data_IF_838911442717
#
_entry.id   IF_838911442717
#
_cell.length_a   1.000
_cell.length_b   1.000
_cell.length_c   1.000
_cell.angle_alpha   90.00
_cell.angle_beta   90.00
_cell.angle_gamma   90.00
#
_symmetry.space_group_name_H-M   'P 1'
#
loop_
_entity.id
_entity.type
_entity.pdbx_description
1 polymer ?
#
# COMPACT_ATOMS: atom_id res chain seq x y z
N UNK A 1 -7.69 -2.52 -4.93
CA UNK A 1 -8.87 -2.27 -4.18
C UNK A 1 -8.92 -3.85 -3.62
N UNK A 2 -8.36 -4.87 -3.27
CA UNK A 2 -9.07 -6.08 -2.40
C UNK A 2 -9.73 -5.48 -0.96
N UNK A 3 -10.97 -5.43 -1.16
CA UNK A 3 -11.54 -5.52 0.06
C UNK A 3 -11.76 -6.85 0.75
N UNK A 4 -10.57 -6.51 2.25
CA UNK A 4 -10.62 -7.24 3.11
C UNK A 4 -11.84 -7.71 3.82
N UNK A 5 -13.02 -7.87 3.56
CA UNK A 5 -14.10 -8.23 3.52
C UNK A 5 -13.92 -9.50 3.49
N UNK A 6 -14.17 -10.66 3.77
CA UNK A 6 -14.32 -11.96 3.59
C UNK A 6 -14.98 -12.26 2.69
N UNK A 7 -15.24 -13.18 1.63
CA UNK A 7 -15.68 -13.55 0.69
C UNK A 7 -17.37 -13.32 0.68
N UNK A 8 -17.65 -12.99 0.04
CA UNK A 8 -19.62 -13.36 0.34
C UNK A 8 -20.23 -14.85 0.36
N UNK A 9 -19.51 -15.54 0.01
CA UNK A 9 -19.93 -16.57 -0.06
C UNK A 9 -19.33 -17.23 1.52
N UNK A 10 -18.50 -16.50 1.78
CA UNK A 10 -17.96 -17.51 3.45
C UNK A 10 -18.70 -16.16 4.49
N UNK A 11 -19.28 -15.04 4.12
CA UNK A 11 -19.97 -14.27 4.97
C UNK A 11 -21.30 -15.29 5.36
N UNK A 12 -22.03 -15.44 4.08
CA UNK A 12 -22.94 -16.09 3.98
C UNK A 12 -22.98 -17.51 4.22
N UNK A 13 -22.11 -18.34 4.49
CA UNK A 13 -21.79 -19.27 5.01
C UNK A 13 -21.58 -19.01 6.59
N UNK A 14 -20.79 -18.28 6.72
CA UNK A 14 -20.72 -18.37 8.59
C UNK A 14 -22.00 -17.48 9.33
N UNK A 15 -22.78 -16.86 8.60
CA UNK A 15 -24.16 -16.38 8.96
C UNK A 15 -25.31 -17.56 9.19
N UNK A 16 -24.97 -17.91 7.84
CA UNK A 16 -26.03 -19.63 8.05
C UNK A 16 -25.62 -20.43 8.97
N UNK A 17 -24.47 -21.02 8.79
CA UNK A 17 -23.61 -21.84 10.23
C UNK A 17 -24.01 -20.97 11.95
N UNK A 18 -24.17 -19.89 11.75
CA UNK A 18 -24.33 -19.45 13.04
C UNK A 18 -26.03 -19.23 13.72
N UNK A 19 -26.99 -19.03 12.63
CA UNK A 19 -28.57 -18.99 12.52
C UNK A 19 -28.50 -20.48 12.77
N UNK A 20 -28.64 -21.38 11.57
CA UNK A 20 -28.79 -22.82 11.98
C UNK A 20 -28.12 -23.30 13.26
N UNK A 21 -27.05 -23.32 13.37
CA UNK A 21 -26.37 -23.68 14.71
C UNK A 21 -27.13 -23.70 15.69
N UNK A 22 -27.16 -22.08 16.31
CA UNK A 22 -27.85 -21.78 17.26
C UNK A 22 -29.35 -22.40 16.99
N UNK A 23 -30.56 -22.05 16.23
CA UNK A 23 -31.67 -23.12 16.24
C UNK A 23 -31.32 -24.56 16.12
N UNK A 24 -30.10 -25.28 15.90
CA UNK A 24 -29.96 -26.44 15.94
C UNK A 24 -29.84 -26.93 17.63
N UNK A 25 -29.12 -26.18 18.13
CA UNK A 25 -28.71 -26.17 19.82
C UNK A 25 -30.08 -26.06 20.86
N UNK A 26 -31.06 -25.23 19.63
CA UNK A 26 -32.03 -24.75 20.65
C UNK A 26 -33.46 -26.06 20.46
N UNK A 27 -32.83 -26.92 19.72
CA UNK A 27 -33.89 -27.85 19.25
C UNK A 27 -33.40 -29.52 19.82
N UNK A 28 -32.25 -29.26 20.49
CA UNK A 28 -31.61 -30.62 21.06
C UNK A 28 -32.54 -31.16 22.05
N UNK A 29 -33.33 -30.46 23.07
CA UNK A 29 -33.79 -30.51 23.83
C UNK A 29 -35.19 -31.48 23.49
N UNK A 30 -35.69 -30.85 22.52
CA UNK A 30 -36.68 -31.79 21.86
C UNK A 30 -36.61 -32.64 21.68
N UNK A 31 -35.17 -33.31 21.45
CA UNK A 31 -35.18 -34.50 20.93
C UNK A 31 -34.26 -35.70 22.04
N UNK A 32 -34.59 -35.39 23.21
CA UNK A 32 -33.71 -35.97 24.35
C UNK A 32 -32.53 -35.85 24.60
N UNK A 33 -31.75 -35.11 24.13
CA UNK A 33 -30.04 -34.55 24.50
C UNK A 33 -30.49 -33.78 25.41
N UNK A 34 -29.35 -33.81 26.65
CA UNK A 34 -29.52 -33.60 27.89
C UNK A 34 -29.60 -31.53 28.14
N UNK A 35 -30.30 -30.93 28.44
CA UNK A 35 -30.21 -29.46 28.58
C UNK A 35 -28.60 -28.60 28.88
N UNK A 36 -28.48 -29.44 29.97
CA UNK A 36 -26.99 -29.19 30.59
C UNK A 36 -25.84 -28.76 29.61
N UNK A 37 -25.75 -29.84 27.79
CA UNK A 37 -24.79 -29.53 26.93
C UNK A 37 -25.32 -28.66 26.21
N UNK A 38 -26.70 -28.49 25.84
CA UNK A 38 -27.28 -27.26 24.62
C UNK A 38 -27.08 -26.19 25.06
N UNK A 39 -26.63 -25.50 26.50
CA UNK A 39 -26.85 -24.02 27.07
C UNK A 39 -24.99 -23.87 26.70
N UNK A 40 -24.21 -24.67 26.85
CA UNK A 40 -22.84 -24.16 26.53
C UNK A 40 -22.26 -23.68 25.49
N UNK A 41 -23.35 -24.87 24.23
CA UNK A 41 -22.59 -24.04 22.71
C UNK A 41 -23.37 -22.99 22.64
N UNK A 42 -24.30 -22.59 22.71
CA UNK A 42 -25.43 -21.51 22.40
C UNK A 42 -24.04 -20.00 22.45
N UNK A 43 -23.45 -20.29 23.21
CA UNK A 43 -22.37 -18.99 23.56
C UNK A 43 -21.24 -18.73 22.29
N UNK A 44 -21.05 -20.06 21.35
CA UNK A 44 -19.76 -20.34 20.74
C UNK A 44 -20.36 -19.48 19.62
N UNK A 45 -21.55 -19.89 18.85
CA UNK A 45 -22.12 -18.99 17.67
C UNK A 45 -22.02 -17.53 17.65
N UNK A 46 -22.69 -16.81 18.88
CA UNK A 46 -22.33 -15.36 18.24
C UNK A 46 -20.85 -14.80 18.10
N UNK A 47 -19.94 -15.49 19.18
CA UNK A 47 -18.75 -15.26 19.06
C UNK A 47 -17.70 -15.37 17.48
N UNK A 48 -18.14 -17.09 17.18
CA UNK A 48 -17.97 -17.18 15.77
C UNK A 48 -18.69 -16.13 14.60
N UNK A 49 -19.35 -15.71 15.18
CA UNK A 49 -20.11 -14.71 14.01
C UNK A 49 -19.28 -13.36 14.35
N UNK A 50 -19.12 -13.33 15.44
CA UNK A 50 -17.98 -11.84 15.56
C UNK A 50 -16.98 -11.56 14.77
N UNK A 51 -16.29 -12.62 14.37
CA UNK A 51 -14.84 -12.90 13.85
C UNK A 51 -15.01 -12.65 12.02
N UNK A 52 -16.23 -12.60 11.61
CA UNK A 52 -16.35 -12.76 10.20
C UNK A 52 -17.54 -11.83 10.13
N UNK A 53 -18.72 -11.52 10.52
CA UNK A 53 -20.12 -10.64 10.30
C UNK A 53 -20.16 -9.11 10.89
N UNK A 54 -20.75 -8.19 10.17
CA UNK A 54 -20.66 -7.13 10.38
C UNK A 54 -21.78 -6.97 12.15
N UNK A 55 -21.40 -5.93 12.75
CA UNK A 55 -22.03 -6.05 13.98
C UNK A 55 -23.57 -6.29 13.97
N UNK A 56 -24.59 -5.42 13.33
CA UNK A 56 -25.97 -6.04 12.98
C UNK A 56 -26.48 -7.26 13.10
N UNK A 57 -25.49 -8.40 12.18
CA UNK A 57 -25.78 -9.53 11.91
C UNK A 57 -25.59 -10.31 13.20
N UNK A 58 -24.46 -9.93 13.99
CA UNK A 58 -23.70 -10.58 14.77
C UNK A 58 -24.79 -10.24 16.37
N UNK A 59 -25.29 -8.90 16.17
CA UNK A 59 -26.22 -8.77 17.39
C UNK A 59 -27.86 -9.33 17.38
N UNK A 60 -27.96 -9.39 15.89
CA UNK A 60 -29.45 -10.33 15.55
C UNK A 60 -28.81 -12.29 16.13
N UNK A 61 -27.96 -12.72 15.36
CA UNK A 61 -27.29 -13.82 16.37
C UNK A 61 -27.18 -14.00 17.35
N UNK A 62 -26.75 -12.73 18.37
CA UNK A 62 -26.69 -12.84 20.07
C UNK A 62 -28.28 -12.71 20.80
N UNK A 63 -28.60 -12.13 19.84
CA UNK A 63 -30.16 -11.87 19.93
C UNK A 63 -31.03 -13.33 20.07
N UNK A 64 -31.00 -13.97 19.02
CA UNK A 64 -30.97 -15.51 19.03
C UNK A 64 -31.26 -15.99 20.08
N UNK A 65 -29.82 -16.36 20.81
CA UNK A 65 -29.05 -16.88 21.36
C UNK A 65 -30.20 -16.90 22.95
N UNK A 66 -29.71 -15.62 22.76
CA UNK A 66 -30.30 -15.11 24.31
C UNK A 66 -31.50 -15.40 24.31
N UNK A 67 -32.36 -15.61 23.61
CA UNK A 67 -34.03 -16.24 23.52
C UNK A 67 -34.07 -17.27 23.63
N UNK A 68 -33.30 -17.93 22.84
CA UNK A 68 -33.44 -19.61 22.87
C UNK A 68 -32.88 -20.12 24.32
N UNK A 69 -31.47 -19.46 25.30
CA UNK A 69 -31.12 -19.68 26.34
C UNK A 69 -32.39 -19.58 27.28
N UNK A 70 -33.35 -18.22 27.44
CA UNK A 70 -34.31 -17.96 28.32
C UNK A 70 -35.34 -18.99 28.04
N UNK A 71 -35.83 -19.07 26.76
CA UNK A 71 -36.86 -20.55 26.59
C UNK A 71 -36.42 -21.85 27.24
N UNK A 72 -34.90 -22.34 27.24
CA UNK A 72 -34.13 -23.50 27.97
C UNK A 72 -34.57 -23.07 29.35
N UNK A 73 -34.35 -22.29 30.04
CA UNK A 73 -34.58 -21.70 31.84
C UNK A 73 -35.86 -21.80 31.51
N UNK A 74 -36.37 -21.56 31.06
CA UNK A 74 -38.31 -21.91 31.48
C UNK A 74 -38.72 -23.31 31.32
N UNK A 75 -38.54 -24.03 30.60
CA UNK A 75 -38.88 -25.40 30.02
C UNK A 75 -38.10 -26.42 30.83
N UNK A 76 -37.02 -26.30 31.10
CA UNK A 76 -36.15 -27.51 32.03
C UNK A 76 -36.99 -27.41 33.14
N UNK A 77 -37.51 -28.66 33.68
CA UNK A 77 -38.06 -29.36 34.71
C UNK A 77 -37.13 -29.85 35.99
N UNK A 78 -36.05 -29.75 35.16
CA UNK A 78 -34.94 -30.62 36.06
C UNK A 78 -34.10 -29.40 37.11
N UNK A 79 -33.96 -28.16 36.55
CA UNK A 79 -33.21 -27.66 36.98
C UNK A 79 -33.14 -26.92 37.92
N UNK A 80 -32.01 -26.34 38.49
CA UNK A 80 -32.13 -25.35 39.78
C UNK A 80 -32.39 -24.38 39.57
N UNK A 81 -32.88 -23.42 40.36
CA UNK A 81 -32.98 -21.48 39.64
C UNK A 81 -32.24 -20.99 39.63
N UNK A 82 -30.96 -21.35 40.59
CA UNK A 82 -29.94 -20.38 40.49
C UNK A 82 -28.43 -21.25 39.27
N UNK A 83 -28.63 -22.12 38.81
CA UNK A 83 -28.03 -22.88 37.83
C UNK A 83 -28.21 -22.16 36.21
N UNK A 84 -29.82 -22.00 36.35
CA UNK A 84 -30.51 -21.17 35.12
C UNK A 84 -30.59 -20.22 34.55
N UNK A 85 -30.42 -19.22 35.70
CA UNK A 85 -29.93 -18.05 36.13
C UNK A 85 -28.22 -17.39 35.45
N UNK A 86 -27.35 -18.47 36.48
CA UNK A 86 -26.18 -18.20 36.17
C UNK A 86 -25.62 -18.25 34.83
N UNK A 87 -26.27 -19.41 33.68
CA UNK A 87 -26.12 -20.08 32.46
C UNK A 87 -26.87 -19.09 31.64
N UNK A 88 -28.05 -18.37 31.83
CA UNK A 88 -28.64 -17.20 30.91
C UNK A 88 -27.56 -16.28 30.99
N UNK A 89 -27.17 -15.98 32.15
CA UNK A 89 -26.30 -14.45 32.26
C UNK A 89 -24.95 -14.81 31.28
N UNK A 90 -24.17 -16.15 31.62
CA UNK A 90 -23.14 -16.28 30.59
C UNK A 90 -23.32 -15.94 29.13
N UNK A 91 -24.41 -16.62 28.49
CA UNK A 91 -24.89 -16.72 27.10
C UNK A 91 -25.47 -14.67 26.58
N UNK A 92 -25.60 -14.31 27.73
CA UNK A 92 -25.66 -12.44 27.72
C UNK A 92 -24.59 -11.77 27.70
N UNK A 93 -23.77 -12.48 28.56
CA UNK A 93 -22.19 -11.72 28.66
C UNK A 93 -21.46 -12.08 27.33
N UNK A 94 -22.06 -13.52 26.65
CA UNK A 94 -20.69 -13.85 25.44
C UNK A 94 -21.42 -13.12 24.33
N UNK A 95 -23.09 -13.03 24.44
CA UNK A 95 -23.54 -11.93 23.13
C UNK A 95 -23.17 -10.62 23.12
N UNK A 96 -22.94 -10.05 24.29
CA UNK A 96 -22.75 -8.89 24.52
C UNK A 96 -21.08 -8.34 24.25
N UNK A 97 -20.43 -9.26 24.40
CA UNK A 97 -18.95 -9.55 24.37
C UNK A 97 -18.75 -9.42 22.30
N UNK A 98 -19.16 -10.28 22.19
CA UNK A 98 -19.58 -10.74 20.63
C UNK A 98 -20.26 -9.21 19.82
N UNK A 99 -20.91 -8.55 20.20
CA UNK A 99 -21.37 -7.68 19.43
C UNK A 99 -19.71 -6.17 19.74
N UNK A 100 -19.47 -6.00 20.97
CA UNK A 100 -18.33 -5.06 21.25
C UNK A 100 -17.03 -5.07 20.13
N UNK A 101 -16.74 -6.80 20.27
CA UNK A 101 -15.81 -7.09 19.36
C UNK A 101 -16.14 -6.45 18.09
N UNK A 102 -17.10 -6.67 17.26
CA UNK A 102 -17.76 -6.52 16.22
C UNK A 102 -17.59 -4.68 16.14
N UNK A 103 -18.27 -4.24 17.12
CA UNK A 103 -17.93 -2.50 17.16
C UNK A 103 -16.73 -2.14 17.20
N UNK A 104 -15.78 -2.68 17.97
CA UNK A 104 -14.51 -2.38 18.23
C UNK A 104 -13.94 -2.38 16.91
N UNK A 105 -14.00 -3.44 16.64
CA UNK A 105 -13.27 -4.05 14.93
C UNK A 105 -13.40 -3.19 13.87
N UNK A 106 -14.98 -2.84 13.23
CA UNK A 106 -15.47 -2.25 12.44
C UNK A 106 -15.43 -0.29 12.71
N UNK A 107 -14.90 -0.52 13.99
CA UNK A 107 -14.07 1.04 14.27
C UNK A 107 -12.94 1.06 13.92
N UNK A 108 -11.97 0.47 13.97
CA UNK A 108 -10.30 -0.09 13.60
C UNK A 108 -10.36 -0.14 12.42
N UNK A 109 -11.31 -0.56 11.44
CA UNK A 109 -11.04 -0.82 9.92
C UNK A 109 -11.16 0.40 9.41
N UNK A 110 -12.37 1.12 10.14
CA UNK A 110 -12.36 2.46 9.15
C UNK A 110 -11.70 3.59 9.61
N UNK A 111 -11.09 3.26 10.77
CA UNK A 111 -9.71 4.36 10.83
C UNK A 111 -8.70 4.01 10.22
N UNK A 112 -8.18 2.33 9.46
CA UNK A 112 -7.22 2.31 8.73
C UNK A 112 -7.25 2.30 7.48
N UNK A 113 -8.84 2.39 7.35
CA UNK A 113 -9.52 2.61 5.83
C UNK A 113 -9.35 4.29 5.60
N UNK A 114 -9.65 4.92 6.63
CA UNK A 114 -9.63 6.44 6.48
C UNK A 114 -8.17 7.40 6.18
N UNK A 115 -7.44 5.91 6.67
CA UNK A 115 -5.91 7.12 6.95
C UNK A 115 -5.07 6.55 5.33
N UNK A 116 -5.88 5.01 5.16
CA UNK A 116 -4.90 4.85 3.66
C UNK A 116 -5.68 5.26 2.55
N UNK A 117 -7.02 6.08 2.64
CA UNK A 117 -7.67 6.83 1.39
C UNK A 117 -7.07 8.38 1.57
N UNK A 118 -6.49 9.04 2.84
CA UNK A 118 -6.16 10.36 2.76
C UNK A 118 -4.57 9.89 2.07
N UNK A 119 -3.88 8.77 2.68
CA UNK A 119 -2.92 8.72 1.93
C UNK A 119 -2.41 8.63 0.47
N UNK A 120 -3.61 7.91 0.40
CA UNK A 120 -3.41 7.30 -1.27
C UNK A 120 -4.06 9.34 -1.85
N UNK A 121 -5.09 9.99 -1.52
CA UNK A 121 -5.17 11.01 -2.32
C UNK A 121 -4.10 11.79 -2.19
N UNK A 122 -3.28 11.88 -0.96
CA UNK A 122 -2.19 12.38 -0.91
C UNK A 122 -0.98 11.88 -1.65
N UNK A 123 -0.77 10.91 -1.93
CA UNK A 123 0.30 10.52 -2.67
C UNK A 123 -0.49 11.05 -4.59
N UNK A 124 -1.36 10.50 -4.86
CA UNK A 124 -2.04 11.21 -6.03
C UNK A 124 -2.02 12.23 -6.46
N UNK A 125 -1.64 13.65 -5.19
CA UNK A 125 -1.76 14.73 -5.47
C UNK A 125 -0.19 14.68 -5.45
N UNK A 126 0.53 14.04 -5.32
CA UNK A 126 2.23 14.50 -5.34
C UNK A 126 2.82 13.97 -6.54
N UNK A 127 2.33 12.67 -7.54
CA UNK A 127 2.71 11.71 -8.26
C UNK A 127 1.93 12.76 -9.86
N UNK A 128 2.76 13.57 -10.09
CA UNK A 128 2.03 14.03 -11.60
C UNK A 128 2.36 12.94 -12.81
N UNK A 129 1.70 12.86 -13.62
CA UNK A 129 1.75 12.03 -14.61
C UNK A 129 3.00 12.98 -15.60
N UNK A 130 3.75 11.46 -15.66
CA UNK A 130 4.84 11.51 -15.97
C UNK A 130 4.55 12.17 -17.64
N UNK A 131 5.28 13.28 -18.15
CA UNK A 131 4.88 14.02 -19.34
C UNK A 131 5.24 13.14 -20.50
N UNK A 132 4.36 12.92 -21.71
CA UNK A 132 4.89 11.47 -22.62
C UNK A 132 6.17 12.49 -23.35
N UNK A 133 6.41 14.21 -23.59
CA UNK A 133 7.28 14.71 -23.62
C UNK A 133 7.82 15.23 -23.20
N UNK A 134 9.34 15.75 -22.56
CA UNK A 134 9.14 17.08 -22.06
C UNK A 134 10.46 17.60 -22.58
N UNK A 135 10.80 18.75 -23.38
CA UNK A 135 11.56 19.43 -24.35
C UNK A 135 11.58 18.54 -25.41
N UNK A 136 13.07 18.03 -25.95
CA UNK A 136 13.47 17.37 -26.61
C UNK A 136 13.50 15.55 -26.61
N UNK A 137 12.97 15.35 -25.60
CA UNK A 137 12.92 13.56 -25.21
C UNK A 137 11.67 13.30 -24.84
N UNK A 138 11.61 11.95 -24.86
CA UNK A 138 10.39 11.17 -24.63
C UNK A 138 10.64 10.43 -23.84
N UNK A 139 9.52 10.69 -22.84
CA UNK A 139 9.46 9.36 -21.64
C UNK A 139 8.00 8.70 -21.44
N UNK A 140 8.47 7.46 -21.63
CA UNK A 140 7.38 6.09 -20.86
C UNK A 140 7.52 5.84 -19.38
N UNK A 141 6.53 6.21 -18.83
CA UNK A 141 6.91 5.26 -17.41
C UNK A 141 5.72 4.25 -17.39
N UNK A 142 6.13 3.04 -16.61
CA UNK A 142 5.04 1.85 -16.42
C UNK A 142 4.84 1.29 -14.87
N UNK A 143 4.44 2.41 -14.08
CA UNK A 143 4.66 2.13 -12.67
C UNK A 143 3.86 0.68 -12.42
N UNK A 144 4.21 -0.17 -12.24
CA UNK A 144 3.50 -1.60 -12.16
C UNK A 144 3.43 -2.18 -10.47
N UNK A 145 2.61 -1.31 -9.76
CA UNK A 145 2.17 -1.10 -8.41
C UNK A 145 1.38 -2.96 -8.42
N UNK A 146 2.17 -4.33 -7.26
CA UNK A 146 1.84 -5.27 -7.56
C UNK A 146 0.76 -5.59 -6.26
N UNK A 147 0.12 -4.10 -5.48
CA UNK A 147 -0.76 -4.13 -5.32
C UNK A 147 -1.50 -2.67 -4.79
N UNK A 148 -2.46 -2.51 -5.71
CA UNK A 148 -3.49 -1.20 -5.48
C UNK A 148 -3.81 -1.00 -3.90
N UNK A 149 -3.69 -1.68 -2.97
CA UNK A 149 -4.39 -1.51 -1.40
C UNK A 149 -3.28 -1.81 -0.80
N UNK A 150 -2.26 -2.95 -0.60
CA UNK A 150 -1.51 -2.72 0.58
C UNK A 150 -0.35 -2.72 0.08
N UNK A 151 0.31 -2.15 -0.94
CA UNK A 151 1.65 -1.19 -1.78
C UNK A 151 1.47 0.06 -1.63
N UNK A 152 1.57 0.73 -0.49
CA UNK A 152 2.26 1.94 -0.94
C UNK A 152 3.59 1.77 -0.59
N UNK A 153 4.06 1.87 -2.00
CA UNK A 153 5.22 1.77 -2.57
C UNK A 153 6.13 2.96 -2.71
N UNK A 154 7.28 2.66 -2.19
CA UNK A 154 8.61 3.61 -2.27
C UNK A 154 9.12 4.26 -3.34
N UNK A 155 8.77 3.52 -4.56
CA UNK A 155 9.31 4.23 -5.96
C UNK A 155 8.75 5.31 -6.21
N UNK A 156 9.53 6.43 -6.63
CA UNK A 156 9.57 7.85 -7.07
C UNK A 156 10.33 8.23 -8.50
N UNK A 157 9.22 8.39 -9.04
CA UNK A 157 9.41 9.10 -10.16
C UNK A 157 9.25 10.51 -10.82
N UNK A 158 10.04 11.63 -11.21
CA UNK A 158 9.37 12.67 -11.63
C UNK A 158 10.39 13.26 -12.49
N UNK A 159 9.54 13.87 -13.54
CA UNK A 159 10.05 15.07 -14.55
C UNK A 159 9.98 16.49 -14.96
N UNK A 160 10.85 17.11 -14.61
CA UNK A 160 10.99 18.51 -14.71
C UNK A 160 11.58 19.09 -16.10
N UNK A 161 10.96 20.23 -16.60
CA UNK A 161 11.61 20.70 -18.16
C UNK A 161 12.40 22.43 -16.99
N UNK A 162 13.15 22.29 -17.25
CA UNK A 162 14.04 23.16 -16.59
C UNK A 162 14.80 24.50 -17.53
N UNK A 163 13.44 24.71 -18.81
CA UNK A 163 14.10 26.13 -19.61
C UNK A 163 14.87 25.17 -20.04
N UNK A 164 15.11 26.45 -21.81
CA UNK A 164 15.92 26.15 -22.87
C UNK A 164 16.39 24.44 -22.99
N UNK A 165 15.01 23.66 -23.14
CA UNK A 165 15.14 22.28 -24.11
C UNK A 165 15.62 21.41 -22.60
N UNK A 166 15.99 21.81 -21.60
CA UNK A 166 16.80 20.55 -20.63
C UNK A 166 15.43 20.20 -19.29
N UNK A 167 16.18 18.58 -19.32
CA UNK A 167 14.96 18.29 -18.47
C UNK A 167 15.86 17.68 -17.23
N UNK A 168 15.14 17.71 -16.14
CA UNK A 168 15.57 17.32 -15.03
C UNK A 168 14.65 15.81 -14.80
N UNK A 169 15.29 14.89 -13.95
CA UNK A 169 14.33 13.50 -13.87
C UNK A 169 15.10 13.28 -12.27
N UNK A 170 14.07 13.04 -11.63
CA UNK A 170 14.72 11.85 -10.44
C UNK A 170 13.92 10.47 -10.68
N UNK A 171 14.34 9.53 -10.27
CA UNK A 171 13.86 7.63 -10.32
C UNK A 171 14.56 7.13 -8.74
N UNK A 172 13.93 6.86 -8.11
CA UNK A 172 14.35 5.88 -6.77
C UNK A 172 13.43 5.03 -6.35
N UNK A 173 13.87 4.40 -5.01
CA UNK A 173 12.81 3.88 -4.50
C UNK A 173 13.26 4.03 -2.48
N UNK A 174 12.04 4.35 -2.04
CA UNK A 174 11.79 4.55 -0.65
C UNK A 174 12.29 3.25 0.21
N UNK A 175 13.44 3.19 1.10
CA UNK A 175 13.22 2.00 2.22
C UNK A 175 12.08 2.04 3.25
N UNK A 176 10.91 1.48 3.40
CA UNK A 176 10.22 0.96 4.08
C UNK A 176 8.62 0.76 3.90
N UNK A 177 7.52 0.94 4.41
CA UNK A 177 6.64 0.47 3.89
C UNK A 177 5.28 1.58 4.56
N UNK A 178 3.95 2.02 4.10
CA UNK A 178 3.45 2.38 4.73
C UNK A 178 3.41 4.17 5.03
N UNK A 179 2.44 4.72 5.07
CA UNK A 179 2.60 6.07 5.58
C UNK A 179 3.84 6.52 5.96
N UNK A 180 4.88 6.59 6.68
CA UNK A 180 6.21 6.81 7.23
C UNK A 180 6.84 7.04 5.55
N UNK A 181 7.34 6.40 4.85
CA UNK A 181 7.89 5.82 3.43
C UNK A 181 7.15 6.74 2.43
N UNK A 182 5.73 7.17 2.44
CA UNK A 182 5.22 7.86 1.85
C UNK A 182 5.14 9.53 1.62
N UNK A 183 5.71 9.60 3.19
CA UNK A 183 5.87 10.84 3.36
C UNK A 183 6.90 11.21 3.33
N UNK A 184 8.35 10.46 3.53
CA UNK A 184 9.50 10.56 2.69
C UNK A 184 10.03 10.33 1.27
N UNK A 185 9.44 10.18 0.24
CA UNK A 185 8.69 10.00 -1.01
C UNK A 185 8.73 11.13 -1.54
N UNK A 186 7.22 11.93 -0.93
CA UNK A 186 6.90 13.15 -1.05
C UNK A 186 7.60 14.55 -0.99
N UNK A 187 8.39 14.15 0.13
CA UNK A 187 9.39 15.35 0.49
C UNK A 187 10.56 15.28 -0.72
N UNK A 188 11.17 14.30 -0.95
CA UNK A 188 11.65 14.15 -2.20
C UNK A 188 11.52 14.39 -3.17
N UNK A 189 10.29 14.27 -3.64
CA UNK A 189 9.73 14.62 -4.84
C UNK A 189 8.72 16.62 -4.74
N UNK A 190 8.75 17.20 -3.32
CA UNK A 190 8.21 18.44 -3.43
C UNK A 190 9.77 19.29 -3.46
N UNK A 191 10.66 19.18 -2.19
CA UNK A 191 12.13 19.14 -2.59
C UNK A 191 12.81 19.18 -3.97
N UNK A 192 12.67 17.81 -4.79
CA UNK A 192 13.03 17.77 -6.33
C UNK A 192 12.78 19.12 -7.17
N UNK A 193 11.20 19.30 -6.95
CA UNK A 193 10.54 20.20 -8.02
C UNK A 193 10.98 21.40 -7.56
N UNK A 194 10.84 21.87 -6.23
CA UNK A 194 11.40 23.59 -5.70
C UNK A 194 12.67 23.69 -6.35
N UNK A 195 13.67 22.70 -6.19
CA UNK A 195 15.12 22.89 -6.54
C UNK A 195 15.72 22.81 -7.95
N UNK A 196 14.78 21.68 -8.76
CA UNK A 196 15.04 22.14 -10.21
C UNK A 196 13.99 23.19 -11.33
N UNK A 197 12.90 24.32 -10.08
CA UNK A 197 13.05 25.72 -10.65
C UNK A 197 14.01 26.40 -10.83
N UNK A 198 15.34 25.95 -10.40
CA UNK A 198 16.22 26.75 -9.77
C UNK A 198 17.13 26.09 -10.72
N UNK A 199 17.52 27.09 -12.53
CA UNK A 199 17.98 26.89 -13.59
C UNK A 199 19.55 27.01 -13.31
N UNK A 200 20.01 27.91 -12.54
CA UNK A 200 21.65 28.02 -12.00
C UNK A 200 22.13 27.30 -11.19
N UNK A 201 21.33 26.11 -10.20
CA UNK A 201 21.68 25.04 -9.57
C UNK A 201 22.32 24.03 -10.62
N UNK A 202 23.76 23.68 -10.85
CA UNK A 202 24.29 21.87 -11.31
C UNK A 202 23.53 21.20 -10.81
N UNK A 203 22.88 19.91 -11.18
CA UNK A 203 22.92 18.85 -10.87
C UNK A 203 22.61 18.88 -9.22
N UNK A 204 24.48 18.27 -8.98
CA UNK A 204 24.66 17.72 -7.97
C UNK A 204 24.57 19.18 -6.46
N UNK A 205 23.74 20.28 -6.70
CA UNK A 205 23.75 20.46 -6.06
C UNK A 205 21.72 20.78 -5.46
N UNK A 206 20.94 20.56 -6.87
CA UNK A 206 20.24 20.24 -6.57
C UNK A 206 19.90 18.59 -5.32
N UNK A 207 20.72 18.26 -5.90
CA UNK A 207 20.65 16.45 -5.15
C UNK A 207 20.68 16.68 -3.55
N UNK A 208 22.13 17.72 -3.47
CA UNK A 208 22.19 18.12 -1.88
C UNK A 208 21.23 18.71 -0.98
N UNK A 209 20.19 19.56 -1.95
CA UNK A 209 18.93 20.36 -1.39
C UNK A 209 17.91 19.22 -1.22
N UNK A 210 17.84 18.37 -2.26
CA UNK A 210 16.85 17.34 -1.82
C UNK A 210 16.89 16.32 -0.82
N UNK A 211 18.66 15.96 -0.72
CA UNK A 211 19.10 15.35 0.45
C UNK A 211 19.06 15.80 1.59
N UNK A 212 19.01 17.39 1.97
CA UNK A 212 18.96 18.28 3.34
C UNK A 212 17.21 17.91 3.49
N UNK A 213 16.71 17.90 2.77
CA UNK A 213 14.79 17.91 2.99
C UNK A 213 14.88 16.27 3.22
N UNK A 214 15.27 15.35 2.92
CA UNK A 214 14.83 13.93 3.37
C UNK A 214 15.56 13.71 4.46
N UNK A 215 16.96 14.07 4.51
CA UNK A 215 17.40 13.97 6.05
C UNK A 215 16.67 14.43 7.19
N UNK A 216 16.02 15.42 6.91
CA UNK A 216 15.17 16.32 7.76
C UNK A 216 13.74 15.65 8.13
N UNK A 217 13.46 14.83 7.15
CA UNK A 217 12.06 14.51 7.57
C UNK A 217 12.03 12.62 7.71
N UNK A 218 13.77 11.98 7.63
CA UNK A 218 14.11 10.72 7.94
C UNK A 218 14.19 9.63 9.20
N UNK A 219 13.78 9.12 9.60
CA UNK A 219 14.26 8.70 10.86
C UNK A 219 15.36 7.78 10.70
N UNK A 220 16.15 7.89 12.06
CA UNK A 220 17.49 6.58 11.79
C UNK A 220 17.87 5.55 11.16
N UNK A 221 16.48 5.13 10.68
CA UNK A 221 17.10 3.97 9.86
C UNK A 221 16.27 4.26 8.29
N UNK A 222 15.57 5.15 8.17
CA UNK A 222 14.62 5.68 6.69
C UNK A 222 15.82 6.32 5.71
N UNK A 223 15.95 5.62 4.84
CA UNK A 223 16.92 6.04 3.69
C UNK A 223 15.87 5.88 2.25
N UNK A 224 16.38 6.49 0.80
CA UNK A 224 15.56 6.81 -0.71
C UNK A 224 17.02 6.82 -0.94
N UNK A 225 17.30 5.82 -1.85
CA UNK A 225 17.77 5.57 -3.37
C UNK A 225 17.23 6.17 -4.69
N UNK A 226 18.30 6.65 -4.51
CA UNK A 226 17.97 7.43 -5.94
C UNK A 226 18.95 7.97 -7.23
N UNK A 227 18.44 7.95 -8.78
CA UNK A 227 19.37 8.49 -9.85
C UNK A 227 18.62 10.15 -10.29
N UNK A 228 19.58 10.28 -10.10
CA UNK A 228 19.28 12.01 -10.66
C UNK A 228 19.83 11.87 -11.99
N UNK A 229 19.05 12.64 -12.71
CA UNK A 229 19.95 13.00 -14.43
C UNK A 229 19.41 14.20 -14.88
N UNK A 230 19.89 15.01 -15.40
CA UNK A 230 19.71 16.20 -16.56
C UNK A 230 20.16 15.44 -17.91
N UNK A 231 19.28 15.93 -18.44
CA UNK A 231 18.94 15.62 -20.17
C UNK A 231 18.89 17.11 -20.78
N UNK A 232 20.09 17.00 -21.58
CA UNK A 232 19.93 18.55 -22.49
C UNK A 232 19.63 18.30 -23.69
N UNK A 233 19.09 18.95 -24.57
CA UNK A 233 18.48 18.96 -25.72
C UNK A 233 19.86 18.83 -26.76
N UNK A 234 21.15 19.29 -26.63
CA UNK A 234 22.67 18.95 -26.87
C UNK A 234 22.77 16.87 -27.49
N UNK A 235 21.75 16.15 -26.21
CA UNK A 235 22.08 15.04 -26.15
C UNK A 235 23.33 14.43 -25.43
N UNK A 236 23.66 15.51 -24.59
CA UNK A 236 24.46 14.85 -23.14
C UNK A 236 23.43 14.46 -21.86
N UNK A 237 23.77 13.53 -20.96
CA UNK A 237 23.01 13.10 -20.27
C UNK A 237 23.88 13.31 -18.74
N UNK A 238 23.48 14.26 -18.02
CA UNK A 238 24.35 13.77 -16.71
C UNK A 238 23.68 12.87 -15.19
N UNK A 239 24.07 11.94 -15.17
CA UNK A 239 23.77 11.58 -14.18
C UNK A 239 24.40 11.23 -12.47
N UNK A 240 23.79 11.54 -11.60
CA UNK A 240 24.34 11.29 -10.21
C UNK A 240 23.65 10.41 -9.52
N UNK A 241 23.92 9.36 -8.94
CA UNK A 241 23.36 8.25 -8.49
C UNK A 241 24.35 8.13 -6.89
N UNK A 242 22.55 8.16 -6.08
CA UNK A 242 22.35 8.19 -4.56
C UNK A 242 22.09 6.99 -3.79
N UNK A 243 23.17 5.42 -4.79
CA UNK A 243 22.60 4.11 -3.94
C UNK A 243 21.03 3.68 -5.09
N UNK A 244 20.92 4.06 -6.08
CA UNK A 244 20.23 3.42 -7.15
C UNK A 244 20.63 2.04 -8.14
N UNK A 245 20.09 1.32 -8.72
CA UNK A 245 20.60 0.41 -9.78
C UNK A 245 21.16 1.29 -10.95
N UNK A 246 21.87 1.58 -11.46
CA UNK A 246 22.75 2.20 -12.57
C UNK A 246 21.68 1.68 -13.97
N UNK A 247 20.85 2.82 -14.76
CA UNK A 247 20.09 2.95 -15.45
C UNK A 247 20.79 2.14 -16.88
N UNK A 248 20.22 1.86 -17.42
CA UNK A 248 20.57 0.75 -18.62
C UNK A 248 19.99 1.91 -20.20
N UNK A 249 21.52 1.22 -20.79
CA UNK A 249 21.34 2.29 -21.92
C UNK A 249 21.03 1.27 -23.18
N UNK A 250 20.10 1.11 -23.62
CA UNK A 250 19.88 0.32 -25.44
C UNK A 250 20.12 0.85 -26.59
N UNK A 251 20.86 0.42 -27.29
CA UNK A 251 20.76 1.25 -28.75
C UNK A 251 19.79 0.69 -29.87
N UNK A 252 19.78 2.55 -30.17
CA UNK A 252 18.77 2.08 -31.26
C UNK A 252 18.44 1.57 -32.46
N UNK A 253 19.90 0.76 -32.76
CA UNK A 253 19.90 -0.50 -33.74
C UNK A 253 19.21 -1.74 -33.53
N UNK A 254 18.78 -1.66 -31.68
CA UNK A 254 18.56 -3.03 -31.27
C UNK A 254 20.33 -4.34 -31.17
N UNK A 255 19.70 -4.99 -30.18
CA UNK A 255 20.76 -6.15 -29.71
C UNK A 255 22.35 -5.37 -28.50
N UNK A 256 22.40 -4.10 -28.40
CA UNK A 256 23.04 -4.00 -27.45
C UNK A 256 22.49 -2.80 -25.76
N UNK A 257 22.68 -4.12 -25.11
CA UNK A 257 22.43 -3.03 -23.74
C UNK A 257 23.61 -2.80 -22.65
N UNK A 258 23.76 -1.34 -22.15
CA UNK A 258 24.91 -1.35 -21.59
C UNK A 258 24.31 -0.55 -20.08
N UNK A 259 25.27 -1.10 -19.25
CA UNK A 259 24.37 0.30 -18.07
C UNK A 259 25.33 1.58 -17.90
N UNK A 260 24.38 2.61 -17.72
CA UNK A 260 25.12 3.52 -17.64
C UNK A 260 25.77 3.68 -16.11
N UNK A 261 26.76 2.55 -16.18
CA UNK A 261 27.44 2.48 -14.79
C UNK A 261 28.27 3.99 -13.96
N UNK A 262 27.58 4.15 -13.01
CA UNK A 262 28.38 5.27 -12.37
C UNK A 262 29.76 5.27 -12.08
N UNK A 263 30.76 6.09 -12.24
CA UNK A 263 32.05 5.97 -11.95
C UNK A 263 32.04 5.75 -10.08
N UNK A 264 31.31 5.99 -9.76
CA UNK A 264 31.40 5.97 -8.00
C UNK A 264 30.13 5.76 -7.28
N UNK A 265 29.98 4.70 -6.43
CA UNK A 265 28.83 4.62 -5.55
C UNK A 265 29.17 5.36 -4.03
N UNK A 266 27.65 6.04 -4.38
CA UNK A 266 27.24 7.42 -3.24
C UNK A 266 26.08 6.21 -2.32
N UNK A 267 26.37 7.02 -1.03
CA UNK A 267 25.40 6.18 -0.28
C UNK A 267 23.80 7.29 -0.59
N UNK A 268 22.71 6.23 -0.10
CA UNK A 268 21.40 6.91 -0.34
C UNK A 268 21.04 8.51 0.46
N UNK A 269 20.02 9.18 0.38
CA UNK A 269 19.41 10.02 0.43
C UNK A 269 19.28 10.32 2.02
N UNK A 270 19.36 10.51 3.00
CA UNK A 270 19.41 10.58 3.89
C UNK A 270 20.52 10.12 4.94
N UNK A 271 21.73 9.47 4.00
CA UNK A 271 22.62 8.89 4.95
C UNK A 271 24.19 9.76 3.96
N UNK A 272 24.10 11.17 3.74
CA UNK A 272 25.05 12.32 3.62
C UNK A 272 25.68 11.48 2.06
N UNK A 273 24.78 11.29 1.15
CA UNK A 273 25.20 11.25 -0.14
C UNK A 273 26.92 11.92 -1.09
N UNK A 274 27.63 11.01 -1.54
CA UNK A 274 28.63 11.92 -2.20
C UNK A 274 27.90 11.85 -3.71
N UNK A 275 27.77 13.68 -4.03
CA UNK A 275 27.45 13.82 -5.29
C UNK A 275 28.04 14.54 -6.33
N UNK A 276 28.51 13.02 -6.87
CA UNK A 276 29.57 13.18 -8.17
C UNK A 276 28.77 13.07 -9.42
N UNK A 277 28.96 13.98 -10.15
CA UNK A 277 27.98 13.70 -11.52
C UNK A 277 28.75 13.09 -12.63
N UNK A 278 28.46 11.95 -13.46
CA UNK A 278 28.88 11.43 -14.02
C UNK A 278 27.97 11.68 -15.52
N UNK A 279 28.73 12.47 -16.73
CA UNK A 279 28.34 12.63 -18.31
C UNK A 279 28.61 11.60 -18.87
N UNK A 280 27.06 11.46 -19.77
CA UNK A 280 27.04 10.55 -20.66
C UNK A 280 26.39 11.20 -21.93
N UNK A 281 27.11 10.71 -23.09
CA UNK A 281 26.49 11.10 -24.43
C UNK A 281 25.68 9.98 -25.31
N UNK A 282 24.31 10.39 -25.54
CA UNK A 282 23.08 9.80 -25.91
C UNK A 282 23.02 9.97 -27.69
N UNK A 283 23.28 9.19 -28.55
CA UNK A 283 22.85 9.57 -30.00
C UNK A 283 21.50 9.38 -30.35
N UNK A 284 21.13 10.41 -31.31
CA UNK A 284 19.55 10.24 -31.55
C UNK A 284 18.78 8.08 -31.22
N UNK A 285 18.00 8.88 -30.95
CA UNK A 285 17.01 6.85 -31.45
C UNK A 285 17.72 6.28 -29.85
N UNK A 286 18.53 6.63 -28.98
CA UNK A 286 19.38 5.76 -28.29
C UNK A 286 18.55 5.80 -26.74
N UNK A 287 17.45 4.58 -26.42
CA UNK A 287 16.60 4.71 -25.67
C UNK A 287 17.19 4.30 -23.92
N UNK A 288 16.88 3.85 -22.64
CA UNK A 288 17.50 4.23 -21.77
C UNK A 288 16.21 3.94 -20.61
N UNK A 289 16.41 2.92 -19.45
CA UNK A 289 15.63 2.27 -18.48
C UNK A 289 15.97 2.15 -17.52
N UNK A 290 15.86 2.77 -16.37
CA UNK A 290 16.60 2.36 -15.10
C UNK A 290 15.94 0.89 -14.07
N UNK A 291 14.92 0.69 -14.56
CA UNK A 291 14.23 -0.69 -14.13
C UNK A 291 12.83 -0.78 -15.35
N UNK A 292 12.39 -1.76 -14.69
CA UNK A 292 11.09 -1.97 -15.57
C UNK A 292 9.90 -1.10 -15.69
N UNK A 293 9.91 -0.15 -14.74
CA UNK A 293 9.21 0.48 -14.30
C UNK A 293 9.35 2.15 -15.58
N UNK A 294 10.98 2.59 -15.97
CA UNK A 294 10.57 3.60 -16.33
C UNK A 294 11.49 3.82 -17.28
N UNK A 295 11.33 4.19 -18.36
CA UNK A 295 11.98 4.22 -19.65
C UNK A 295 11.87 5.91 -20.92
N UNK A 296 13.23 6.12 -20.89
CA UNK A 296 12.99 7.66 -21.52
C UNK A 296 14.09 7.33 -23.30
N UNK A 297 13.91 8.31 -24.03
CA UNK A 297 14.36 8.38 -25.62
C UNK A 297 14.68 9.63 -26.05
N UNK A 298 15.94 9.62 -26.84
CA UNK A 298 15.87 11.17 -27.57
C UNK A 298 15.21 11.28 -28.61
N UNK A 299 13.85 12.19 -29.09
CA UNK A 299 13.16 11.81 -30.14
C UNK A 299 11.69 11.73 -30.29
N UNK A 300 11.88 10.27 -31.15
CA UNK A 300 10.59 9.89 -31.81
C UNK A 300 9.70 9.27 -30.02
N UNK A 301 8.18 9.02 -30.55
CA UNK A 301 7.57 9.08 -29.60
C UNK A 301 7.61 7.72 -28.53
N UNK A 302 7.34 7.74 -27.50
CA UNK A 302 8.04 6.49 -26.49
C UNK A 302 7.07 5.06 -26.70
N UNK A 303 5.86 5.26 -27.65
CA UNK A 303 5.16 3.73 -27.53
C UNK A 303 5.52 2.42 -28.11
N UNK A 304 7.26 2.64 -28.27
CA UNK A 304 8.02 1.39 -28.27
C UNK A 304 9.43 1.23 -27.52
N UNK A 305 9.51 2.08 -26.39
CA UNK A 305 10.57 2.14 -25.09
C UNK A 305 10.61 0.68 -24.38
N UNK A 306 9.12 0.08 -24.19
CA UNK A 306 9.08 -1.36 -23.08
C UNK A 306 9.35 -2.14 -24.07
N UNK A 307 10.22 -3.15 -24.31
CA UNK A 307 10.11 -4.53 -24.52
C UNK A 307 8.57 -5.17 -24.56
N UNK A 308 7.81 -5.03 -25.36
CA UNK A 308 6.63 -6.19 -25.28
C UNK A 308 7.30 -7.36 -24.53
N UNK A 309 6.66 -7.34 -23.39
CA UNK A 309 7.62 -9.00 -22.39
C UNK A 309 5.96 -9.65 -22.97
N UNK A 310 7.08 -10.99 -23.03
CA UNK A 310 5.96 -12.18 -23.36
C UNK A 310 5.82 -12.83 -21.96
#
# INVERSE_FOLDING_TARGET
MLDVRPPPRLRAAVAVTALVGSFLVAAMPAVGFGDEQAMGWLGVFPLVASLVLGWRLTALAGACAVLAAGVLMVTDPGATPTGSVLRWAVVVALAAFAVLNCLVRERREARLRQVAEVARVAQSAILQPVPSRAGSWSFAARYRSAHRAAAVGGDLLEVVEVGDGRVRAVLGDVRGKGLPAVRLAATALAAFREASLRRDLPLPEVVRLVDRSVSAAAGDEDFVTAAFLELDPGGWVQVVNCGHPPPLRSSARGGQVSALTPTSCSTPLGLNPVCRPDTFTLEQGTACCSSPTACWRRGTPAARCCPRGS
#
